data_IF_241949356537
#
_entry.id   IF_241949356537
#
_cell.length_a   1.000
_cell.length_b   1.000
_cell.length_c   1.000
_cell.angle_alpha   90.00
_cell.angle_beta   90.00
_cell.angle_gamma   90.00
#
_symmetry.space_group_name_H-M   'P 1'
#
loop_
_entity.id
_entity.type
_entity.pdbx_description
1 polymer ?
#
# COMPACT_ATOMS: atom_id res chain seq x y z
N UNK A 1 -6.87 -18.48 26.78
CA UNK A 1 -5.72 -19.29 27.52
C UNK A 1 -5.26 -20.18 26.23
N UNK A 2 -4.25 -19.99 25.46
CA UNK A 2 -3.20 -20.70 24.77
C UNK A 2 -1.88 -19.82 24.45
N UNK A 3 -0.96 -19.99 25.33
CA UNK A 3 0.38 -20.72 25.62
C UNK A 3 1.11 -19.35 24.40
N UNK A 4 2.17 -18.78 24.66
CA UNK A 4 3.40 -18.10 24.26
C UNK A 4 4.75 -19.27 24.86
N UNK A 5 5.17 -19.48 23.24
CA UNK A 5 6.23 -19.90 23.01
C UNK A 5 7.49 -19.32 23.46
N UNK A 6 8.10 -19.55 24.69
CA UNK A 6 9.45 -19.11 25.08
C UNK A 6 10.26 -19.21 24.43
N UNK A 7 11.51 -18.22 23.54
CA UNK A 7 12.72 -18.78 23.08
C UNK A 7 13.62 -18.05 23.98
N UNK A 8 14.54 -18.95 24.56
CA UNK A 8 15.65 -18.23 25.29
C UNK A 8 16.65 -17.73 24.31
N UNK A 9 17.31 -16.78 24.60
CA UNK A 9 18.47 -16.43 23.97
C UNK A 9 19.29 -16.28 25.17
N UNK A 10 20.55 -16.57 25.16
CA UNK A 10 21.63 -16.66 25.85
C UNK A 10 22.63 -15.33 25.68
N UNK A 11 22.48 -14.42 26.42
CA UNK A 11 23.58 -13.40 26.00
C UNK A 11 24.93 -13.56 26.83
N UNK A 12 25.94 -13.21 25.68
CA UNK A 12 27.35 -13.91 25.47
C UNK A 12 28.14 -12.26 25.37
N UNK A 13 28.39 -12.43 26.89
CA UNK A 13 29.41 -11.17 27.11
C UNK A 13 30.66 -10.63 26.69
N UNK A 14 30.56 -10.32 25.17
CA UNK A 14 32.04 -10.39 24.63
C UNK A 14 32.56 -8.74 24.38
N UNK A 15 33.93 -8.73 24.96
CA UNK A 15 34.63 -7.47 25.47
C UNK A 15 34.75 -6.60 24.24
N UNK A 16 34.81 -5.14 24.19
CA UNK A 16 35.20 -4.13 23.46
C UNK A 16 36.66 -4.10 23.46
N UNK A 17 37.22 -4.42 22.20
CA UNK A 17 38.52 -3.75 21.35
C UNK A 17 38.64 -2.56 20.41
N UNK A 18 38.88 -2.05 20.35
CA UNK A 18 38.66 -0.68 19.68
C UNK A 18 39.95 -0.54 18.81
N UNK A 19 39.31 -0.77 17.71
CA UNK A 19 40.16 -0.97 16.19
C UNK A 19 40.04 0.66 15.16
N UNK A 20 41.33 1.22 14.58
CA UNK A 20 41.14 2.58 14.38
C UNK A 20 40.45 2.94 12.95
N UNK A 21 40.07 4.04 12.70
CA UNK A 21 39.48 4.64 11.69
C UNK A 21 40.82 4.52 10.44
N UNK A 22 40.49 3.38 9.26
CA UNK A 22 41.02 3.75 7.92
C UNK A 22 40.48 4.63 6.61
N UNK A 23 41.21 5.72 6.37
CA UNK A 23 40.79 6.26 5.36
C UNK A 23 40.45 5.54 4.45
N UNK A 24 39.86 5.65 3.56
CA UNK A 24 38.99 5.59 2.59
C UNK A 24 39.96 6.15 0.83
N UNK A 25 40.82 5.38 0.24
CA UNK A 25 41.06 5.85 -0.87
C UNK A 25 40.37 4.75 -2.23
N UNK A 26 40.20 6.33 -2.88
CA UNK A 26 39.39 6.01 -4.12
C UNK A 26 39.83 5.08 -4.96
N UNK A 27 38.79 4.52 -6.06
CA UNK A 27 38.93 3.07 -6.56
C UNK A 27 39.12 3.70 -7.59
N UNK A 28 39.97 3.32 -8.60
CA UNK A 28 39.76 3.45 -10.27
C UNK A 28 38.75 3.19 -10.99
N UNK A 29 38.24 3.21 -11.92
CA UNK A 29 37.49 2.68 -12.94
C UNK A 29 37.54 1.27 -13.60
N UNK A 30 36.79 0.09 -13.06
CA UNK A 30 37.28 -0.94 -13.90
C UNK A 30 36.76 -1.30 -15.31
N UNK A 31 36.91 -1.29 -16.65
CA UNK A 31 36.43 -1.26 -17.56
C UNK A 31 35.61 -2.41 -17.85
N UNK A 32 34.71 -2.19 -18.00
CA UNK A 32 33.47 -3.19 -18.11
C UNK A 32 33.90 -4.39 -19.60
N UNK A 33 33.96 -5.48 -19.34
CA UNK A 33 34.19 -6.84 -20.15
C UNK A 33 32.91 -6.69 -20.78
N UNK A 34 32.48 -6.46 -22.02
CA UNK A 34 31.21 -6.69 -23.10
C UNK A 34 30.98 -7.99 -23.00
N UNK A 35 30.40 -8.94 -21.95
CA UNK A 35 29.92 -10.44 -22.28
C UNK A 35 28.93 -10.47 -23.50
N UNK A 36 29.15 -10.72 -24.50
CA UNK A 36 28.45 -11.21 -25.64
C UNK A 36 27.17 -11.70 -25.08
N UNK A 37 26.29 -11.69 -26.04
CA UNK A 37 24.98 -12.28 -25.18
C UNK A 37 24.96 -13.93 -25.74
N UNK A 38 25.00 -14.51 -25.19
CA UNK A 38 23.99 -16.11 -25.08
C UNK A 38 23.10 -16.07 -25.63
N UNK A 39 22.77 -17.01 -27.08
CA UNK A 39 21.61 -16.82 -27.78
C UNK A 39 20.55 -17.73 -26.76
N UNK A 40 19.55 -16.81 -26.49
CA UNK A 40 18.84 -16.98 -25.20
C UNK A 40 17.43 -17.88 -26.34
N UNK A 41 17.14 -19.06 -26.14
CA UNK A 41 15.95 -19.89 -26.69
C UNK A 41 14.77 -19.05 -26.58
N UNK A 42 13.96 -18.51 -27.60
CA UNK A 42 13.11 -17.58 -27.77
C UNK A 42 11.89 -17.87 -26.86
N UNK A 43 11.81 -16.76 -26.59
CA UNK A 43 10.67 -16.80 -25.72
C UNK A 43 9.17 -17.24 -25.57
N UNK A 44 8.38 -18.27 -24.70
CA UNK A 44 7.36 -19.25 -25.42
C UNK A 44 6.40 -18.56 -24.68
N UNK A 45 4.86 -18.84 -25.33
CA UNK A 45 4.03 -18.35 -24.34
C UNK A 45 2.96 -20.11 -24.82
N UNK A 46 2.68 -20.16 -23.19
CA UNK A 46 2.25 -21.36 -22.82
C UNK A 46 0.69 -21.05 -22.71
N UNK A 47 -0.30 -22.32 -22.40
CA UNK A 47 -2.21 -21.62 -22.10
C UNK A 47 -1.85 -23.09 -21.30
N UNK A 48 -3.11 -23.07 -20.06
CA UNK A 48 -3.21 -23.90 -19.09
C UNK A 48 -3.88 -25.25 -19.83
N UNK A 49 -4.71 -25.09 -21.23
CA UNK A 49 -5.23 -25.40 -22.03
C UNK A 49 -4.84 -26.93 -22.50
N UNK A 50 -2.99 -26.64 -22.67
CA UNK A 50 -2.13 -27.49 -23.29
C UNK A 50 -1.60 -28.48 -22.05
N UNK A 51 -1.60 -28.26 -21.04
CA UNK A 51 -1.73 -29.27 -19.83
C UNK A 51 -3.01 -29.81 -19.25
N UNK A 52 -4.03 -29.99 -19.58
CA UNK A 52 -5.53 -30.51 -19.68
C UNK A 52 -6.16 -29.69 -18.93
N UNK A 53 -5.90 -28.15 -18.89
CA UNK A 53 -7.41 -27.55 -17.92
C UNK A 53 -7.77 -27.46 -18.89
N UNK A 54 -9.56 -27.31 -18.77
CA UNK A 54 -10.65 -27.27 -19.28
C UNK A 54 -11.26 -25.45 -19.67
N UNK A 55 -10.82 -24.98 -18.64
CA UNK A 55 -11.76 -23.35 -18.42
C UNK A 55 -12.92 -23.30 -18.32
N UNK A 56 -13.83 -24.02 -17.94
CA UNK A 56 -15.66 -24.57 -18.13
C UNK A 56 -15.64 -23.51 -16.77
N UNK A 57 -15.43 -23.19 -15.81
CA UNK A 57 -15.48 -22.42 -14.36
C UNK A 57 -15.83 -23.45 -13.70
N UNK A 58 -15.92 -25.08 -13.68
CA UNK A 58 -16.65 -26.14 -13.22
C UNK A 58 -15.02 -27.12 -13.09
N UNK A 59 -14.79 -27.49 -14.48
CA UNK A 59 -13.69 -28.60 -13.94
C UNK A 59 -12.57 -28.16 -12.88
N UNK A 60 -11.98 -28.69 -11.81
CA UNK A 60 -11.13 -28.61 -11.00
C UNK A 60 -9.80 -28.39 -12.09
N UNK A 61 -9.27 -26.84 -12.49
CA UNK A 61 -7.95 -27.04 -13.07
C UNK A 61 -7.18 -26.86 -12.19
N UNK A 62 -6.84 -26.96 -11.27
CA UNK A 62 -5.90 -26.95 -9.93
C UNK A 62 -4.53 -27.18 -10.40
N UNK A 63 -4.36 -28.68 -10.49
CA UNK A 63 -3.07 -29.59 -11.04
C UNK A 63 -2.59 -28.94 -12.55
N UNK A 64 -3.90 -28.95 -13.44
CA UNK A 64 -3.52 -28.27 -14.88
C UNK A 64 -2.60 -27.07 -14.89
N UNK A 65 -3.26 -26.18 -13.96
CA UNK A 65 -2.61 -25.03 -13.40
C UNK A 65 -1.64 -24.55 -12.93
N UNK A 66 -1.12 -25.42 -12.49
CA UNK A 66 -0.05 -25.64 -11.23
C UNK A 66 0.87 -26.02 -12.30
N UNK A 67 0.95 -27.28 -13.30
CA UNK A 67 2.21 -27.76 -14.12
C UNK A 67 2.08 -26.51 -15.28
N UNK A 68 0.87 -26.01 -15.63
CA UNK A 68 1.44 -24.86 -16.60
C UNK A 68 2.03 -23.78 -16.23
N UNK A 69 2.42 -23.37 -14.82
CA UNK A 69 2.89 -22.52 -14.25
C UNK A 69 4.61 -22.86 -13.87
N UNK A 70 4.82 -24.46 -13.28
CA UNK A 70 5.75 -24.86 -13.14
C UNK A 70 6.80 -25.34 -14.55
N UNK A 71 6.13 -25.73 -15.84
CA UNK A 71 6.54 -25.59 -16.84
C UNK A 71 7.02 -24.29 -17.71
N UNK A 72 6.83 -23.14 -17.18
CA UNK A 72 7.49 -21.86 -17.30
C UNK A 72 9.17 -21.84 -17.36
N UNK A 73 10.12 -20.65 -18.20
CA UNK A 73 11.26 -20.30 -18.08
C UNK A 73 11.47 -19.27 -17.75
N UNK A 74 12.34 -18.67 -17.60
CA UNK A 74 12.32 -16.81 -17.07
C UNK A 74 11.97 -16.40 -18.55
N UNK A 75 11.36 -15.24 -18.75
CA UNK A 75 11.06 -14.92 -19.91
C UNK A 75 9.88 -15.54 -20.72
N UNK A 76 9.09 -16.46 -20.29
CA UNK A 76 8.16 -17.26 -20.79
C UNK A 76 6.51 -16.18 -20.37
N UNK A 77 5.59 -16.66 -20.98
CA UNK A 77 4.22 -16.42 -20.74
C UNK A 77 3.63 -17.66 -20.64
N UNK A 78 2.85 -17.74 -19.91
CA UNK A 78 1.45 -17.96 -19.49
C UNK A 78 0.12 -17.58 -19.76
N UNK A 79 -0.18 -17.72 -20.96
CA UNK A 79 -1.40 -16.68 -21.40
C UNK A 79 -2.92 -17.49 -21.17
N UNK A 80 -4.14 -16.92 -20.54
CA UNK A 80 -5.03 -17.24 -20.15
C UNK A 80 -5.94 -16.69 -21.15
N UNK A 81 -6.49 -17.64 -21.86
CA UNK A 81 -7.28 -16.91 -22.93
C UNK A 81 -8.48 -16.47 -22.87
N UNK A 82 -8.97 -15.47 -23.63
CA UNK A 82 -10.58 -14.62 -23.39
C UNK A 82 -11.92 -16.01 -23.68
N UNK A 83 -12.79 -15.88 -22.71
CA UNK A 83 -13.97 -16.18 -22.34
C UNK A 83 -13.72 -17.65 -21.44
N UNK A 84 -12.28 -18.38 -21.17
CA UNK A 84 -12.03 -18.76 -20.36
C UNK A 84 -11.87 -19.09 -18.73
N UNK A 85 -12.68 -19.31 -17.85
CA UNK A 85 -12.51 -19.39 -16.55
C UNK A 85 -12.09 -21.08 -16.07
N UNK A 86 -10.82 -20.76 -15.31
CA UNK A 86 -10.01 -21.91 -14.69
C UNK A 86 -10.18 -21.76 -13.07
N UNK A 87 -10.95 -23.09 -12.56
CA UNK A 87 -11.61 -23.03 -11.23
C UNK A 87 -10.26 -23.56 -11.04
N UNK A 88 -9.69 -23.07 -9.72
CA UNK A 88 -9.14 -23.94 -8.62
C UNK A 88 -9.55 -23.93 -7.43
N UNK A 89 -9.31 -25.19 -6.74
CA UNK A 89 -9.28 -25.57 -5.16
C UNK A 89 -8.17 -25.44 -4.50
N UNK A 90 -7.28 -25.31 -4.28
CA UNK A 90 -5.98 -24.49 -3.87
C UNK A 90 -4.78 -23.35 -4.11
N UNK A 91 -4.03 -22.88 -3.40
CA UNK A 91 -3.21 -22.02 -4.02
C UNK A 91 -2.42 -22.40 -4.99
N UNK A 92 -2.51 -21.46 -5.87
CA UNK A 92 -1.88 -21.55 -7.27
C UNK A 92 -0.15 -20.72 -6.92
N UNK A 93 1.07 -21.16 -7.24
CA UNK A 93 2.24 -20.67 -6.94
C UNK A 93 2.97 -20.41 -8.15
N UNK A 94 3.47 -19.07 -8.57
CA UNK A 94 4.29 -18.75 -9.38
C UNK A 94 5.65 -18.93 -8.90
N UNK A 95 6.23 -19.90 -8.92
CA UNK A 95 7.76 -20.06 -8.53
C UNK A 95 8.46 -19.56 -9.28
N UNK A 96 8.73 -19.26 -10.53
CA UNK A 96 9.65 -19.12 -11.94
C UNK A 96 9.64 -17.67 -11.40
N UNK A 97 10.88 -16.62 -11.66
CA UNK A 97 11.10 -15.71 -11.67
C UNK A 97 11.28 -15.07 -13.03
N UNK A 98 10.92 -13.83 -13.38
CA UNK A 98 10.66 -13.50 -15.06
C UNK A 98 10.02 -14.00 -15.68
N UNK A 99 8.95 -14.16 -15.47
CA UNK A 99 7.93 -15.04 -15.95
C UNK A 99 6.82 -13.76 -15.99
N UNK A 100 5.99 -13.68 -17.33
CA UNK A 100 4.43 -13.45 -17.29
C UNK A 100 3.15 -14.38 -16.98
N UNK A 101 2.20 -13.52 -16.47
CA UNK A 101 1.05 -14.14 -16.71
C UNK A 101 -0.06 -13.15 -16.70
N UNK A 102 -0.24 -13.54 -18.27
CA UNK A 102 -1.65 -12.48 -18.85
C UNK A 102 -2.40 -13.20 -19.05
N UNK A 103 -4.13 -11.75 -18.89
CA UNK A 103 -5.41 -12.44 -18.80
C UNK A 103 -5.49 -12.47 -20.47
N UNK A 104 -6.98 -11.92 -21.11
CA UNK A 104 -7.79 -11.77 -19.92
C UNK A 104 -9.18 -12.54 -19.46
N UNK A 105 -8.78 -14.01 -19.30
CA UNK A 105 -8.98 -15.54 -19.13
C UNK A 105 -9.11 -15.06 -17.07
N UNK A 106 -9.97 -15.93 -16.60
CA UNK A 106 -10.45 -16.00 -15.19
C UNK A 106 -9.55 -16.73 -14.46
N UNK A 107 -9.15 -16.73 -13.49
CA UNK A 107 -8.53 -17.41 -12.39
C UNK A 107 -9.94 -17.72 -11.43
N UNK A 108 -10.58 -18.72 -11.25
CA UNK A 108 -11.84 -19.01 -10.08
C UNK A 108 -11.35 -19.31 -8.92
N UNK A 109 -11.07 -19.06 -7.88
CA UNK A 109 -11.17 -19.93 -6.65
C UNK A 109 -12.09 -20.25 -6.15
N UNK A 110 -12.35 -21.19 -5.99
CA UNK A 110 -13.81 -22.33 -5.21
C UNK A 110 -13.73 -22.77 -3.73
N UNK A 111 -12.78 -22.90 -3.09
CA UNK A 111 -12.17 -22.97 -1.49
C UNK A 111 -11.62 -21.54 -0.62
N UNK A 112 -12.37 -20.85 -0.52
CA UNK A 112 -12.00 -19.49 -0.04
C UNK A 112 -11.12 -19.65 1.37
N UNK A 113 -10.92 -20.92 1.91
CA UNK A 113 -9.86 -21.15 2.54
C UNK A 113 -8.17 -21.89 2.05
N UNK A 114 -7.99 -21.59 0.95
CA UNK A 114 -6.98 -22.05 0.11
C UNK A 114 -7.07 -21.29 -1.56
N UNK A 115 -7.38 -20.22 -1.32
CA UNK A 115 -7.80 -19.31 -2.51
C UNK A 115 -6.63 -18.38 -2.95
N UNK A 116 -5.61 -18.41 -2.59
CA UNK A 116 -4.52 -17.33 -3.09
C UNK A 116 -4.05 -17.98 -4.34
N UNK A 117 -3.78 -16.77 -5.35
CA UNK A 117 -2.43 -16.61 -6.08
C UNK A 117 -1.48 -16.32 -5.45
N UNK A 118 -0.23 -17.01 -5.60
CA UNK A 118 0.89 -16.89 -4.47
C UNK A 118 2.01 -16.35 -5.42
N UNK A 119 2.50 -15.03 -5.61
CA UNK A 119 3.53 -14.51 -6.35
C UNK A 119 5.05 -14.99 -5.23
N UNK A 120 5.70 -16.23 -5.76
CA UNK A 120 6.96 -16.41 -4.66
C UNK A 120 8.19 -16.45 -5.48
N UNK A 121 8.52 -15.90 -6.63
CA UNK A 121 9.47 -15.53 -7.09
C UNK A 121 9.95 -14.16 -8.15
N UNK A 122 10.44 -13.76 -7.85
CA UNK A 122 11.01 -11.90 -8.25
C UNK A 122 10.49 -11.75 -9.76
N UNK A 123 10.70 -10.88 -10.31
CA UNK A 123 10.49 -10.10 -11.49
C UNK A 123 9.37 -10.84 -12.54
N UNK A 124 8.46 -11.62 -11.50
CA UNK A 124 6.91 -11.54 -12.09
C UNK A 124 5.73 -10.83 -12.66
N UNK A 125 5.29 -10.70 -14.03
CA UNK A 125 4.39 -9.55 -14.52
C UNK A 125 2.86 -10.42 -14.23
N UNK A 126 1.99 -9.64 -13.65
CA UNK A 126 0.60 -9.88 -14.05
C UNK A 126 0.01 -8.76 -15.32
N UNK A 127 -0.43 -9.32 -15.94
CA UNK A 127 -1.35 -8.23 -16.75
C UNK A 127 -2.74 -8.76 -17.33
N UNK A 128 -2.51 -7.58 -18.93
CA UNK A 128 -3.62 -8.37 -19.86
C UNK A 128 -5.03 -8.44 -19.80
N UNK A 129 -5.52 -7.98 -18.33
CA UNK A 129 -6.78 -7.60 -18.05
C UNK A 129 -7.38 -9.11 -17.27
N UNK A 130 -6.00 -9.68 -16.38
CA UNK A 130 -6.43 -10.72 -15.75
C UNK A 130 -7.20 -11.15 -14.97
N UNK A 131 -8.43 -11.79 -14.22
CA UNK A 131 -8.94 -11.53 -13.55
C UNK A 131 -8.69 -12.62 -12.41
N UNK A 132 -8.70 -12.18 -11.11
CA UNK A 132 -8.39 -13.24 -10.17
C UNK A 132 -9.86 -12.76 -9.09
N UNK A 133 -10.73 -14.08 -9.49
CA UNK A 133 -12.10 -14.09 -8.55
C UNK A 133 -11.73 -15.24 -7.34
N UNK A 134 -12.58 -14.86 -6.13
CA UNK A 134 -12.84 -15.70 -5.20
C UNK A 134 -14.82 -16.37 -5.57
N UNK A 135 -15.19 -17.20 -5.39
CA UNK A 135 -16.77 -17.70 -5.42
C UNK A 135 -17.35 -17.39 -3.82
N UNK A 136 -18.43 -17.55 -3.49
CA UNK A 136 -18.70 -16.60 -2.37
C UNK A 136 -17.83 -17.43 -1.75
N UNK A 137 -17.71 -16.33 -0.29
CA UNK A 137 -17.36 -16.86 1.19
C UNK A 137 -17.43 -16.37 2.09
N UNK A 138 -17.94 -17.05 3.27
CA UNK A 138 -18.47 -17.43 4.57
C UNK A 138 -18.00 -16.59 5.52
N UNK A 139 -16.84 -16.58 6.01
CA UNK A 139 -16.25 -15.85 6.88
C UNK A 139 -15.01 -14.91 6.65
N UNK A 140 -14.79 -13.62 7.25
CA UNK A 140 -13.48 -13.26 7.72
C UNK A 140 -12.70 -13.89 7.67
N UNK A 141 -11.15 -14.13 7.13
CA UNK A 141 -10.10 -14.68 7.61
C UNK A 141 -8.89 -14.45 7.25
N UNK A 142 -7.90 -14.41 7.85
CA UNK A 142 -6.58 -13.43 8.38
C UNK A 142 -5.10 -14.97 7.58
N UNK A 143 -5.44 -15.98 7.13
CA UNK A 143 -4.17 -16.15 7.06
C UNK A 143 -4.05 -16.26 5.45
N UNK A 144 -2.42 -16.50 4.81
CA UNK A 144 -1.89 -16.00 3.98
C UNK A 144 -2.50 -16.65 2.76
N UNK A 145 -3.18 -17.77 2.95
CA UNK A 145 -4.04 -18.68 1.56
C UNK A 145 -5.34 -18.56 1.34
N UNK A 146 -5.52 -17.42 2.12
CA UNK A 146 -7.13 -16.59 2.25
C UNK A 146 -6.79 -15.37 1.94
N UNK A 147 -5.84 -14.81 1.34
CA UNK A 147 -5.83 -13.81 0.37
C UNK A 147 -5.86 -13.79 -1.37
N UNK A 148 -6.55 -13.47 -2.03
CA UNK A 148 -6.38 -13.73 -3.35
C UNK A 148 -5.04 -13.49 -4.53
N UNK A 149 -4.38 -12.55 -4.40
CA UNK A 149 -3.40 -11.97 -4.72
C UNK A 149 -2.17 -12.02 -3.42
N UNK A 150 -1.30 -12.81 -3.41
CA UNK A 150 0.30 -12.61 -2.44
C UNK A 150 1.30 -12.46 -3.38
N UNK A 151 1.79 -11.47 -2.87
CA UNK A 151 3.39 -10.91 -3.36
C UNK A 151 3.95 -11.28 -2.50
N UNK A 152 4.77 -12.02 -2.91
CA UNK A 152 6.16 -12.33 -1.44
C UNK A 152 7.17 -12.52 -2.21
N UNK A 153 7.78 -11.62 -3.35
CA UNK A 153 8.95 -11.53 -3.81
C UNK A 153 9.06 -10.18 -4.71
N UNK A 154 10.13 -10.11 -5.12
CA UNK A 154 10.54 -8.64 -5.29
C UNK A 154 10.02 -8.19 -7.15
N UNK A 155 10.71 -7.08 -7.30
CA UNK A 155 10.46 -6.34 -8.93
C UNK A 155 9.57 -6.98 -9.48
N UNK A 156 7.69 -7.37 -8.59
CA UNK A 156 6.48 -7.89 -9.29
C UNK A 156 6.20 -6.77 -9.75
N UNK A 157 5.50 -6.84 -10.95
CA UNK A 157 4.65 -5.95 -11.63
C UNK A 157 2.85 -6.32 -12.09
N UNK A 158 2.25 -5.77 -11.22
CA UNK A 158 0.24 -6.17 -11.60
C UNK A 158 0.24 -4.83 -12.38
N UNK A 159 -0.44 -5.52 -13.75
CA UNK A 159 -0.74 -3.84 -14.56
C UNK A 159 -2.52 -4.80 -14.94
N UNK A 160 -3.33 -3.52 -14.44
CA UNK A 160 -4.67 -3.71 -15.47
C UNK A 160 -4.94 -5.71 -15.23
N UNK A 161 -5.22 -5.62 -13.64
CA UNK A 161 -5.72 -6.62 -13.49
C UNK A 161 -7.10 -6.70 -12.23
N UNK A 162 -7.80 -7.78 -12.57
CA UNK A 162 -9.17 -7.42 -11.55
C UNK A 162 -8.89 -8.59 -10.32
N UNK A 163 -9.52 -7.90 -9.19
CA UNK A 163 -9.38 -8.95 -7.99
C UNK A 163 -10.80 -9.15 -7.65
N UNK A 164 -11.60 -9.98 -8.00
CA UNK A 164 -12.94 -9.87 -7.45
C UNK A 164 -13.03 -10.57 -6.18
N UNK A 165 -13.59 -10.14 -5.24
CA UNK A 165 -13.82 -11.20 -3.78
C UNK A 165 -12.16 -11.39 -3.16
N UNK A 166 -12.38 -12.18 -2.02
CA UNK A 166 -11.45 -12.30 -1.09
C UNK A 166 -11.95 -13.22 0.27
N UNK A 167 -11.54 -14.18 0.76
CA UNK A 167 -11.92 -14.32 1.85
C UNK A 167 -11.21 -13.60 2.98
N UNK A 168 -9.90 -13.06 2.89
CA UNK A 168 -9.19 -12.11 3.25
C UNK A 168 -8.88 -10.99 2.47
N UNK A 169 -7.40 -10.44 2.20
CA UNK A 169 -7.59 -9.42 1.38
C UNK A 169 -7.36 -9.33 -0.06
N UNK A 170 -7.79 -8.41 -0.90
CA UNK A 170 -7.48 -8.51 -2.19
C UNK A 170 -6.37 -8.77 -2.83
N UNK A 171 -5.03 -7.78 -2.64
CA UNK A 171 -3.99 -7.72 -2.32
C UNK A 171 -3.10 -7.54 -1.23
N UNK A 172 -2.25 -8.82 -1.00
CA UNK A 172 -1.39 -8.19 -0.08
C UNK A 172 -0.08 -8.63 -0.58
N UNK A 173 0.80 -7.56 0.09
CA UNK A 173 2.25 -7.55 -0.20
C UNK A 173 3.06 -7.60 0.98
N UNK A 174 3.97 -7.97 1.35
CA UNK A 174 4.56 -8.04 2.45
C UNK A 174 5.95 -9.45 2.55
N UNK A 175 6.22 -10.04 3.59
CA UNK A 175 7.49 -10.82 3.24
C UNK A 175 8.86 -10.14 2.67
N UNK A 176 8.63 -8.89 3.14
CA UNK A 176 9.67 -7.58 2.78
C UNK A 176 10.23 -7.69 1.32
N UNK A 177 9.10 -7.88 0.55
CA UNK A 177 8.67 -7.47 -0.87
C UNK A 177 8.94 -5.95 -1.13
N UNK A 178 9.98 -5.95 -2.24
CA UNK A 178 10.30 -4.40 -2.50
C UNK A 178 10.09 -4.34 -4.06
N UNK A 179 10.39 -3.21 -4.60
CA UNK A 179 10.45 -3.06 -5.89
C UNK A 179 9.33 -3.30 -7.21
N UNK A 180 8.13 -3.24 -6.16
CA UNK A 180 6.73 -3.51 -6.92
C UNK A 180 6.22 -2.48 -7.62
N UNK A 181 5.17 -2.83 -8.28
CA UNK A 181 4.30 -1.77 -9.36
C UNK A 181 3.31 -2.60 -9.38
N UNK A 182 1.98 -2.07 -8.06
CA UNK A 182 0.58 -2.03 -9.32
C UNK A 182 -0.09 -1.11 -10.20
N UNK A 183 -0.30 -1.16 -10.55
CA UNK A 183 -1.04 -0.25 -11.17
C UNK A 183 -2.03 -0.58 -12.64
N UNK A 184 -3.15 0.45 -12.47
CA UNK A 184 -4.43 0.23 -12.71
C UNK A 184 -5.14 -1.44 -12.39
N UNK A 185 -4.80 -1.69 -10.88
CA UNK A 185 -5.68 -2.61 -10.39
C UNK A 185 -6.27 -2.17 -9.81
N UNK A 186 -7.94 -3.38 -10.19
CA UNK A 186 -8.81 -2.99 -9.61
C UNK A 186 -9.32 -3.82 -8.55
N UNK A 187 -9.58 -3.96 -7.20
CA UNK A 187 -10.23 -4.76 -6.11
C UNK A 187 -11.59 -4.78 -5.64
N UNK A 188 -12.36 -5.45 -5.83
CA UNK A 188 -13.65 -5.55 -5.36
C UNK A 188 -14.10 -6.24 -4.52
N UNK A 189 -15.04 -6.01 -3.17
CA UNK A 189 -15.74 -7.16 -2.76
C UNK A 189 -15.05 -8.12 -1.76
N UNK A 190 -14.07 -7.87 -0.96
CA UNK A 190 -13.29 -8.34 -0.20
C UNK A 190 -13.76 -8.69 1.58
N UNK A 191 -13.37 -9.60 2.26
CA UNK A 191 -13.76 -9.56 3.23
C UNK A 191 -12.80 -9.05 4.60
N UNK A 192 -11.42 -8.52 4.02
CA UNK A 192 -10.80 -7.45 4.25
C UNK A 192 -10.20 -6.48 3.69
N UNK A 193 -9.21 -6.19 3.96
CA UNK A 193 -8.42 -4.85 2.86
C UNK A 193 -8.60 -5.16 1.80
N UNK A 194 -8.75 -3.90 0.89
CA UNK A 194 -8.97 -3.90 -0.75
C UNK A 194 -6.60 -4.71 -0.91
N UNK A 195 -6.28 -3.94 -0.64
CA UNK A 195 -4.59 -3.80 -0.85
C UNK A 195 -4.37 -3.32 0.62
N UNK A 196 -3.29 -4.25 1.10
CA UNK A 196 -2.89 -4.45 2.49
C UNK A 196 -1.08 -4.52 1.84
N UNK A 197 -0.35 -3.86 2.41
CA UNK A 197 0.82 -3.42 2.41
C UNK A 197 2.08 -3.34 3.12
N UNK A 198 2.15 -4.61 3.88
CA UNK A 198 2.61 -4.76 5.13
C UNK A 198 4.16 -5.69 5.42
N UNK A 199 4.85 -6.34 6.45
CA UNK A 199 5.56 -7.24 6.75
C UNK A 199 6.89 -6.60 6.22
N UNK A 200 7.34 -5.45 6.37
CA UNK A 200 8.59 -5.12 5.68
C UNK A 200 8.69 -4.34 4.44
N UNK A 201 7.30 -4.56 3.76
CA UNK A 201 8.06 -3.95 2.29
C UNK A 201 8.17 -2.81 2.33
N UNK A 202 8.76 -2.63 1.13
CA UNK A 202 9.54 -1.47 0.35
C UNK A 202 10.03 -1.30 -0.89
N UNK A 203 9.95 0.14 -1.38
CA UNK A 203 10.76 0.77 -2.43
C UNK A 203 9.27 0.58 -3.25
N UNK A 204 7.66 0.99 -3.03
CA UNK A 204 6.73 0.01 -3.94
C UNK A 204 6.30 1.79 -4.47
N UNK A 205 5.51 0.91 -5.75
CA UNK A 205 3.95 2.31 -6.18
C UNK A 205 3.63 1.64 -6.47
N UNK A 206 1.49 2.27 -5.73
CA UNK A 206 0.27 1.25 -6.10
C UNK A 206 0.38 3.09 -7.29
N UNK A 207 -0.25 2.74 -8.00
CA UNK A 207 -0.71 3.78 -9.04
C UNK A 207 -2.02 3.12 -9.94
N UNK A 208 -3.02 4.76 -9.37
CA UNK A 208 -4.52 4.35 -9.93
C UNK A 208 -5.34 3.20 -9.41
N UNK A 209 -4.77 2.88 -8.44
CA UNK A 209 -5.67 1.24 -8.20
C UNK A 209 -7.45 2.12 -7.54
N UNK A 210 -8.14 1.39 -8.34
CA UNK A 210 -9.58 1.26 -7.75
C UNK A 210 -10.00 -0.21 -6.63
N UNK A 211 -10.52 0.41 -5.49
CA UNK A 211 -10.95 -0.30 -4.70
C UNK A 211 -12.51 0.24 -4.23
N UNK A 212 -13.05 -1.37 -4.33
CA UNK A 212 -14.68 -0.46 -3.93
C UNK A 212 -14.63 -2.14 -2.70
N UNK A 213 -16.14 -1.51 -1.94
CA UNK A 213 -16.68 -2.63 -0.79
C UNK A 213 -15.47 -3.57 -0.17
N UNK A 214 -14.19 -3.29 -0.06
CA UNK A 214 -13.52 -4.07 1.39
C UNK A 214 -13.93 -4.00 2.24
N UNK A 215 -13.65 -5.04 3.01
CA UNK A 215 -14.31 -5.45 3.89
C UNK A 215 -13.17 -4.92 5.96
N UNK A 216 -12.73 -3.96 5.06
CA UNK A 216 -11.67 -3.13 6.09
C UNK A 216 -11.06 -2.53 5.08
N UNK A 217 -10.13 -1.48 5.56
CA UNK A 217 -9.29 -0.49 4.73
C UNK A 217 -8.98 -0.59 3.45
N UNK A 218 -9.19 0.36 3.01
CA UNK A 218 -9.09 -0.06 0.64
C UNK A 218 -8.15 -0.12 0.51
N UNK A 219 -7.21 1.18 0.63
CA UNK A 219 -5.03 0.52 0.92
C UNK A 219 -4.77 1.15 1.88
N UNK A 220 -4.38 -0.17 2.03
CA UNK A 220 -3.52 0.47 3.53
C UNK A 220 -1.98 -0.16 3.81
N UNK A 221 -1.63 0.66 4.47
CA UNK A 221 0.27 0.58 4.62
C UNK A 221 0.07 0.05 6.61
N UNK A 222 0.48 -0.97 6.77
CA UNK A 222 0.64 -1.74 8.01
C UNK A 222 1.57 -2.16 8.19
N UNK A 223 1.94 -1.97 9.67
CA UNK A 223 3.75 -1.90 10.07
C UNK A 223 3.65 -2.60 11.49
N UNK A 224 3.59 -3.87 11.72
CA UNK A 224 3.82 -4.64 12.96
C UNK A 224 5.13 -4.49 13.46
N UNK A 225 5.09 -4.47 14.58
CA UNK A 225 6.47 -4.14 15.45
C UNK A 225 6.73 -5.97 15.52
N UNK A 226 6.17 -6.84 15.29
CA UNK A 226 6.44 -8.16 15.16
C UNK A 226 7.55 -8.24 13.86
N UNK A 227 7.10 -7.37 12.76
CA UNK A 227 7.92 -7.77 11.53
C UNK A 227 9.28 -7.27 11.97
N UNK A 228 9.59 -6.60 12.44
CA UNK A 228 11.46 -6.09 12.57
C UNK A 228 11.42 -4.73 12.35
N UNK A 229 10.55 -4.82 11.38
CA UNK A 229 10.73 -3.47 10.40
C UNK A 229 9.42 -2.66 9.70
N UNK A 230 9.26 -1.73 9.84
CA UNK A 230 8.24 -1.03 9.10
C UNK A 230 8.78 -0.98 7.66
N UNK A 231 7.54 -1.12 7.06
CA UNK A 231 7.32 -0.86 5.37
C UNK A 231 8.03 0.68 5.04
N UNK A 232 8.60 0.36 4.15
CA UNK A 232 8.65 2.38 3.91
C UNK A 232 9.22 2.53 2.35
N UNK A 233 8.95 3.74 2.15
CA UNK A 233 9.08 4.06 0.75
C UNK A 233 7.98 3.53 -0.13
N UNK A 234 6.84 4.00 0.11
CA UNK A 234 5.96 3.95 -0.76
C UNK A 234 4.83 4.60 -1.49
N UNK A 235 4.75 4.98 -2.85
CA UNK A 235 4.14 5.94 -3.19
C UNK A 235 2.73 5.24 -3.43
N UNK A 236 1.88 5.73 -2.97
CA UNK A 236 0.54 5.46 -3.28
C UNK A 236 0.06 6.86 -4.14
N UNK A 237 -0.07 6.67 -5.60
CA UNK A 237 -0.92 7.82 -6.41
C UNK A 237 -2.24 7.36 -7.02
N UNK A 238 -2.90 8.13 -6.88
CA UNK A 238 -4.29 8.54 -7.14
C UNK A 238 -5.39 7.78 -7.19
N UNK A 239 -5.21 6.97 -5.54
CA UNK A 239 -5.84 5.86 -5.20
C UNK A 239 -7.64 6.41 -5.33
N UNK A 240 -8.70 5.40 -5.81
CA UNK A 240 -10.29 5.44 -5.50
C UNK A 240 -10.31 4.73 -4.88
N UNK A 241 -10.84 4.64 -3.71
CA UNK A 241 -11.60 4.19 -2.79
C UNK A 241 -13.08 4.50 -2.46
N UNK A 242 -14.16 3.37 -2.59
CA UNK A 242 -15.61 3.67 -2.38
C UNK A 242 -15.83 2.70 -1.67
N UNK A 243 -16.50 3.07 -0.53
CA UNK A 243 -18.18 1.79 -0.07
C UNK A 243 -17.31 0.58 0.38
N UNK A 244 -16.19 1.16 1.46
CA UNK A 244 -15.41 -0.03 2.58
C UNK A 244 -16.65 0.09 3.44
N UNK A 245 -16.71 -1.83 3.85
CA UNK A 245 -17.62 -2.25 4.42
C UNK A 245 -17.73 -2.18 6.11
N UNK A 246 -16.55 -1.90 6.48
CA UNK A 246 -15.86 -1.84 7.64
C UNK A 246 -14.42 -1.41 7.38
N UNK A 247 -13.78 -0.76 8.58
CA UNK A 247 -11.97 -0.07 8.70
C UNK A 247 -12.27 1.19 8.06
N UNK A 248 -11.23 1.81 7.16
CA UNK A 248 -11.43 3.27 6.37
C UNK A 248 -10.72 2.90 5.02
N UNK A 249 -10.21 4.35 4.57
CA UNK A 249 -10.53 4.39 3.18
C UNK A 249 -8.97 4.13 2.99
N UNK A 250 -8.17 5.09 3.19
CA UNK A 250 -6.56 4.66 2.85
C UNK A 250 -6.17 4.99 4.28
N UNK A 251 -5.22 4.18 4.66
CA UNK A 251 -4.22 4.10 6.16
C UNK A 251 -2.69 3.90 6.35
N UNK A 252 -2.33 4.90 6.86
CA UNK A 252 -1.00 4.16 7.11
C UNK A 252 -0.98 4.44 9.08
N UNK A 253 -0.30 2.82 9.33
CA UNK A 253 -0.48 2.06 10.38
C UNK A 253 0.82 1.81 10.62
N UNK A 254 1.83 2.89 11.04
CA UNK A 254 3.12 2.73 11.53
C UNK A 254 4.22 3.04 10.62
N UNK A 255 3.92 3.00 9.39
CA UNK A 255 5.27 3.16 7.80
C UNK A 255 5.90 4.20 8.23
N UNK A 256 6.89 4.78 7.17
CA UNK A 256 8.25 5.53 7.15
C UNK A 256 8.45 5.57 5.71
N UNK A 257 8.62 7.19 5.41
CA UNK A 257 8.14 7.51 3.85
C UNK A 257 7.45 7.09 3.05
N UNK A 258 5.89 7.44 3.35
CA UNK A 258 4.78 6.99 2.98
C UNK A 258 4.26 8.29 2.47
N UNK A 259 3.84 7.99 1.02
CA UNK A 259 2.86 9.14 0.11
C UNK A 259 2.17 8.70 -0.78
N UNK A 260 1.26 9.41 -0.33
CA UNK A 260 -0.44 9.10 -0.66
C UNK A 260 -0.53 10.39 -1.91
N UNK A 261 -0.32 10.73 -2.83
CA UNK A 261 -1.00 11.53 -3.52
C UNK A 261 -2.66 11.45 -4.51
N UNK A 262 -2.84 12.83 -5.02
CA UNK A 262 -4.16 12.74 -5.57
C UNK A 262 -5.38 11.66 -5.15
N UNK A 263 -5.63 11.84 -3.63
CA UNK A 263 -6.47 10.73 -3.12
C UNK A 263 -8.38 10.74 -3.38
N UNK A 264 -8.70 10.40 -3.58
CA UNK A 264 -10.34 9.77 -3.73
C UNK A 264 -10.79 9.06 -2.57
N UNK A 265 -11.75 9.44 -1.96
CA UNK A 265 -11.95 8.31 -0.82
C UNK A 265 -13.64 8.51 -0.39
N UNK A 266 -14.84 8.01 -1.13
CA UNK A 266 -15.77 8.11 -1.01
C UNK A 266 -16.61 6.90 -0.15
N UNK A 267 -17.65 7.44 0.77
CA UNK A 267 -18.32 6.54 1.86
C UNK A 267 -17.74 5.84 2.73
N UNK A 268 -16.31 5.86 3.38
CA UNK A 268 -15.62 4.94 3.86
C UNK A 268 -16.60 4.55 5.65
N UNK A 269 -16.35 3.55 5.82
CA UNK A 269 -16.86 2.98 7.37
C UNK A 269 -16.62 4.13 8.19
N UNK A 270 -15.56 4.05 8.76
CA UNK A 270 -14.61 4.97 9.54
C UNK A 270 -14.09 6.07 8.62
N UNK A 271 -12.80 6.51 9.15
CA UNK A 271 -12.32 7.60 8.56
C UNK A 271 -11.54 7.19 7.03
N UNK A 272 -11.84 8.20 5.93
CA UNK A 272 -11.36 7.94 4.79
C UNK A 272 -9.64 8.85 5.09
N UNK A 273 -9.06 8.81 6.05
CA UNK A 273 -7.74 9.24 5.93
C UNK A 273 -7.44 8.60 7.51
N UNK A 274 -6.27 7.55 7.86
CA UNK A 274 -6.08 7.21 9.08
C UNK A 274 -4.57 6.69 9.01
N UNK A 275 -3.92 7.83 9.86
CA UNK A 275 -2.32 8.03 10.09
C UNK A 275 -2.23 7.44 11.93
N UNK A 276 -1.86 6.24 12.24
CA UNK A 276 -1.67 5.89 13.14
C UNK A 276 -0.91 4.86 13.93
N UNK A 277 -0.23 5.24 14.89
CA UNK A 277 0.41 4.07 16.08
C UNK A 277 -0.51 3.08 16.61
N UNK A 278 -0.96 2.36 16.49
CA UNK A 278 -1.47 1.54 17.19
C UNK A 278 -0.95 1.01 18.51
N UNK A 279 -2.11 0.81 19.69
CA UNK A 279 -1.21 -0.63 20.82
C UNK A 279 -1.90 -2.04 20.46
N UNK A 280 -1.83 -2.58 21.83
CA UNK A 280 -2.56 -4.10 21.76
C UNK A 280 -3.48 -4.45 21.23
N UNK A 281 -4.16 -4.82 20.71
CA UNK A 281 -2.86 -6.50 20.66
C UNK A 281 -2.19 -6.20 19.09
N UNK A 282 -2.34 -4.93 17.93
CA UNK A 282 -1.30 -4.92 17.17
C UNK A 282 -0.09 -4.68 17.16
N UNK A 283 0.32 -3.87 18.64
CA UNK A 283 1.90 -3.29 18.66
C UNK A 283 2.53 -2.69 17.20
N UNK A 284 1.94 -1.54 16.29
CA UNK A 284 2.80 -1.13 15.06
C UNK A 284 3.48 -0.07 15.41
N UNK A 285 4.42 0.20 14.77
CA UNK A 285 5.06 0.91 14.58
C UNK A 285 4.94 2.35 14.54
N UNK A 286 5.47 3.63 14.89
CA UNK A 286 5.20 5.02 14.72
C UNK A 286 5.13 5.15 13.27
N UNK A 287 4.27 6.29 12.65
CA UNK A 287 4.49 6.76 11.37
C UNK A 287 5.35 7.57 11.53
N UNK A 288 5.93 7.72 10.81
CA UNK A 288 7.40 8.51 10.26
C UNK A 288 7.31 9.34 9.45
N UNK A 289 7.39 10.57 8.70
CA UNK A 289 7.62 11.00 7.21
C UNK A 289 6.57 10.60 6.18
N UNK A 290 5.35 10.92 6.50
CA UNK A 290 3.97 10.57 6.24
C UNK A 290 3.54 11.91 5.41
N UNK A 291 2.70 11.59 4.08
CA UNK A 291 2.73 12.59 3.31
C UNK A 291 1.10 12.48 2.71
N UNK A 292 0.57 13.18 2.47
CA UNK A 292 -0.78 13.02 2.40
C UNK A 292 -1.01 14.66 1.35
N UNK A 293 -0.81 14.61 -0.29
CA UNK A 293 -1.29 15.47 -0.99
C UNK A 293 -1.88 15.83 -2.02
N UNK A 294 -3.31 16.51 -1.90
CA UNK A 294 -4.52 16.50 -2.86
C UNK A 294 -5.43 15.11 -2.25
N UNK A 295 -6.46 15.90 -1.60
CA UNK A 295 -7.53 14.85 -1.10
C UNK A 295 -8.94 15.19 -1.45
N UNK A 296 -9.57 14.22 -1.73
CA UNK A 296 -11.33 14.72 -2.56
C UNK A 296 -11.84 13.51 -1.11
N UNK A 297 -12.63 13.82 0.23
CA UNK A 297 -13.01 12.88 1.09
C UNK A 297 -14.37 13.40 1.38
N UNK A 298 -15.39 12.15 0.83
CA UNK A 298 -16.89 12.72 0.49
C UNK A 298 -17.40 11.09 1.33
N UNK A 299 -18.47 11.38 2.39
CA UNK A 299 -19.14 11.06 3.26
C UNK A 299 -18.39 9.61 3.94
N UNK A 300 -17.68 10.41 4.61
CA UNK A 300 -16.42 9.38 5.84
C UNK A 300 -17.50 9.05 6.77
N UNK A 301 -16.76 8.15 7.68
CA UNK A 301 -17.42 7.48 9.09
C UNK A 301 -19.06 7.42 8.74
N UNK A 302 -19.36 7.17 7.73
CA UNK A 302 -20.95 6.12 7.70
C UNK A 302 -21.38 5.36 8.99
N UNK A 303 -20.24 4.94 9.66
CA UNK A 303 -20.65 4.02 10.89
C UNK A 303 -20.64 4.75 12.58
N UNK A 304 -21.90 4.83 13.16
CA UNK A 304 -22.32 5.55 13.67
C UNK A 304 -21.74 5.10 15.17
N UNK A 305 -21.45 4.12 15.19
CA UNK A 305 -20.73 3.51 16.62
C UNK A 305 -18.71 3.95 16.57
N UNK A 306 -18.79 4.20 15.56
CA UNK A 306 -16.97 4.41 15.15
C UNK A 306 -16.74 5.99 15.16
N UNK A 307 -16.29 6.28 16.17
CA UNK A 307 -15.79 7.86 16.71
C UNK A 307 -14.59 8.54 16.24
N UNK A 308 -14.45 8.46 14.51
CA UNK A 308 -13.92 8.74 13.48
C UNK A 308 -14.26 10.03 13.17
N UNK A 309 -13.17 11.28 12.42
CA UNK A 309 -13.20 12.03 11.37
C UNK A 309 -13.88 11.93 9.88
N UNK A 310 -13.17 12.44 8.98
CA UNK A 310 -13.24 12.34 7.74
C UNK A 310 -11.37 12.05 7.56
N UNK A 311 -10.69 12.56 8.53
CA UNK A 311 -9.06 12.38 8.40
C UNK A 311 -8.89 12.02 10.21
N UNK A 312 -8.17 11.33 10.59
CA UNK A 312 -7.48 11.11 11.99
C UNK A 312 -6.27 10.65 11.98
N UNK A 313 -5.70 11.46 12.64
CA UNK A 313 -4.46 11.06 13.06
C UNK A 313 -4.06 10.68 14.44
N UNK A 314 -3.76 9.31 14.96
CA UNK A 314 -4.14 8.44 16.02
C UNK A 314 -2.92 8.51 16.80
N UNK A 315 -2.15 8.93 18.08
CA UNK A 315 -0.98 7.85 18.94
C UNK A 315 -1.63 6.96 20.34
N UNK A 316 -2.11 5.87 19.49
CA UNK A 316 -2.59 4.74 20.18
C UNK A 316 -1.38 4.51 21.21
N UNK A 317 -0.30 5.12 21.92
CA UNK A 317 0.35 4.04 22.73
C UNK A 317 1.96 5.05 22.76
N UNK A 318 1.88 5.48 24.22
CA UNK A 318 3.29 6.14 24.54
C UNK A 318 4.66 5.53 23.55
N UNK A 319 4.95 6.63 23.72
CA UNK A 319 6.62 6.28 23.16
C UNK A 319 6.96 6.00 22.02
N UNK A 320 5.81 5.81 20.57
CA UNK A 320 5.69 5.85 19.47
C UNK A 320 4.83 6.85 18.50
N UNK A 321 5.19 8.02 18.81
CA UNK A 321 4.48 9.40 18.80
C UNK A 321 4.91 9.24 17.17
N UNK A 322 3.47 9.55 16.19
CA UNK A 322 3.07 9.95 15.32
C UNK A 322 4.08 11.26 14.55
N UNK A 323 4.87 10.93 13.61
CA UNK A 323 5.90 12.12 13.34
C UNK A 323 6.26 12.98 12.04
N UNK A 324 6.13 14.04 11.91
CA UNK A 324 6.45 14.57 10.58
C UNK A 324 5.62 14.26 9.64
N UNK A 325 4.45 14.57 10.24
CA UNK A 325 3.03 14.04 9.03
C UNK A 325 2.76 14.99 8.38
N UNK A 326 2.59 15.27 7.36
CA UNK A 326 2.07 16.70 6.24
C UNK A 326 0.69 16.00 5.34
N UNK A 327 -0.27 16.62 5.97
CA UNK A 327 -1.60 16.37 4.92
C UNK A 327 -2.23 17.64 4.22
N UNK A 328 -1.80 17.83 2.93
CA UNK A 328 -2.04 19.07 2.11
C UNK A 328 -3.12 19.37 1.44
N UNK A 329 -3.75 20.19 0.80
CA UNK A 329 -4.63 20.28 -0.08
C UNK A 329 -5.79 19.67 -0.35
N UNK A 330 -6.70 19.33 0.74
CA UNK A 330 -7.33 18.24 1.29
C UNK A 330 -8.80 18.87 1.19
N UNK A 331 -9.69 18.43 0.53
CA UNK A 331 -11.46 18.68 0.24
C UNK A 331 -11.97 17.79 1.53
N UNK A 332 -12.63 17.78 2.46
CA UNK A 332 -13.54 17.43 2.99
C UNK A 332 -15.31 17.62 3.01
N UNK A 333 -15.74 17.19 2.65
CA UNK A 333 -17.10 17.20 2.25
C UNK A 333 -18.19 16.01 2.95
N UNK A 334 -19.58 16.38 3.39
CA UNK A 334 -20.33 15.54 3.81
C UNK A 334 -19.71 14.36 4.95
N UNK A 335 -18.85 14.99 5.63
CA UNK A 335 -18.82 13.66 7.14
C UNK A 335 -19.88 13.75 7.84
N UNK A 336 -19.86 12.11 8.13
CA UNK A 336 -21.52 12.12 8.87
C UNK A 336 -21.44 13.28 10.08
N UNK A 337 -22.61 13.62 10.46
CA UNK A 337 -22.81 14.82 10.98
C UNK A 337 -22.79 14.39 12.32
N UNK A 338 -22.82 13.45 13.14
CA UNK A 338 -22.63 12.65 14.32
C UNK A 338 -21.49 12.55 15.08
N UNK A 339 -20.18 12.43 13.68
CA UNK A 339 -18.97 12.33 14.36
C UNK A 339 -18.66 12.96 15.55
N UNK A 340 -17.72 12.85 15.83
CA UNK A 340 -17.30 14.12 16.76
C UNK A 340 -16.16 15.18 16.15
N UNK A 341 -15.96 15.24 14.79
CA UNK A 341 -15.21 15.91 14.30
C UNK A 341 -15.14 15.89 13.01
N UNK A 342 -14.63 16.65 11.70
CA UNK A 342 -13.82 16.41 10.55
C UNK A 342 -13.09 16.35 10.42
N UNK A 343 -11.93 16.62 11.49
CA UNK A 343 -10.14 16.36 11.42
C UNK A 343 -10.40 16.27 13.21
N UNK A 344 -9.06 15.34 13.27
CA UNK A 344 -8.75 14.91 14.33
C UNK A 344 -7.41 14.42 14.85
N UNK A 345 -6.72 14.73 15.61
CA UNK A 345 -5.52 14.58 16.09
C UNK A 345 -5.86 14.05 17.84
N UNK A 346 -6.12 12.00 18.18
CA UNK A 346 -6.27 12.20 19.04
C UNK A 346 -5.32 11.45 19.89
N UNK A 347 -4.82 11.40 21.08
CA UNK A 347 -3.78 10.36 21.92
C UNK A 347 -4.37 9.85 22.72
N UNK A 348 -4.07 8.26 23.35
CA UNK A 348 -3.82 7.63 24.38
C UNK A 348 -3.19 8.50 25.55
N UNK A 349 -3.48 7.92 26.63
CA UNK A 349 -2.57 9.07 28.01
C UNK A 349 -1.45 8.61 27.96
N UNK A 350 -0.71 9.49 27.71
CA UNK A 350 0.83 9.54 28.06
C UNK A 350 1.37 9.35 26.52
N UNK A 351 0.78 9.15 25.42
CA UNK A 351 0.84 9.47 23.90
C UNK A 351 1.48 10.45 23.70
N UNK A 352 2.04 10.97 22.12
CA UNK A 352 2.21 12.45 22.08
C UNK A 352 2.27 12.39 20.55
N UNK A 353 2.30 13.51 19.80
CA UNK A 353 2.68 13.81 17.94
C UNK A 353 3.94 14.55 17.68
N UNK A 354 4.32 14.73 17.07
CA UNK A 354 5.43 15.66 16.36
C UNK A 354 5.14 16.19 15.01
N UNK A 355 5.73 17.65 14.69
CA UNK A 355 5.26 17.93 13.58
C UNK A 355 4.53 17.43 12.89
N UNK A 356 3.42 18.08 13.24
CA UNK A 356 1.91 17.28 12.55
C UNK A 356 1.33 18.89 11.69
N UNK A 357 1.62 18.56 10.59
CA UNK A 357 0.95 19.78 9.91
C UNK A 357 -0.32 19.49 8.88
N UNK A 358 -1.38 20.04 8.61
CA UNK A 358 -2.72 20.41 7.74
C UNK A 358 -2.49 21.86 7.56
N UNK A 359 -2.49 21.70 5.74
CA UNK A 359 -2.16 22.53 5.44
C UNK A 359 -3.17 22.55 4.18
N UNK A 360 -3.97 23.97 4.02
CA UNK A 360 -4.85 24.09 2.56
C UNK A 360 -5.83 23.06 2.91
N UNK A 361 -6.28 22.75 3.76
CA UNK A 361 -7.87 22.26 4.17
C UNK A 361 -9.00 22.82 3.91
N UNK A 362 -10.16 22.67 2.90
CA UNK A 362 -11.06 23.04 2.52
C UNK A 362 -12.34 22.34 2.52
N UNK A 363 -12.68 22.44 4.12
CA UNK A 363 -14.09 21.60 4.83
C UNK A 363 -15.26 22.03 4.42
N UNK A 364 -15.79 20.77 4.71
CA UNK A 364 -17.60 21.61 4.43
C UNK A 364 -18.01 20.66 5.31
N UNK A 365 -19.39 21.50 5.99
CA UNK A 365 -20.86 21.34 6.75
C UNK A 365 -19.94 20.73 8.16
N UNK A 366 -20.93 20.45 9.22
CA UNK A 366 -20.79 19.58 10.46
C UNK A 366 -19.85 18.31 10.03
N UNK A 367 -19.43 18.00 11.11
CA UNK A 367 -19.12 18.14 12.31
C UNK A 367 -18.05 19.38 12.56
N UNK A 368 -17.70 19.48 13.85
CA UNK A 368 -16.75 20.64 14.18
C UNK A 368 -15.49 20.65 13.27
N UNK A 369 -14.98 21.46 12.39
CA UNK A 369 -13.67 21.36 11.29
C UNK A 369 -12.56 20.69 11.83
N UNK A 370 -11.97 21.09 13.05
CA UNK A 370 -11.09 20.32 13.37
C UNK A 370 -10.97 19.78 15.49
N UNK A 371 -10.60 19.19 15.97
CA UNK A 371 -10.64 18.70 17.30
C UNK A 371 -9.12 18.04 17.72
N UNK A 372 -8.81 18.32 19.15
CA UNK A 372 -7.43 17.75 19.25
C UNK A 372 -7.30 17.40 21.15
N UNK A 373 -7.55 16.05 21.63
CA UNK A 373 -7.10 15.43 23.35
C UNK A 373 -5.79 16.47 23.36
N UNK A 374 -5.13 16.24 22.49
CA UNK A 374 -3.46 16.56 22.69
C UNK A 374 -3.29 17.92 22.64
N UNK A 375 -3.96 18.89 22.09
CA UNK A 375 -3.79 20.30 22.40
C UNK A 375 -3.88 20.74 20.94
N UNK A 376 -4.29 22.35 20.60
CA UNK A 376 -4.46 22.40 19.40
C UNK A 376 -2.96 23.18 18.78
N UNK A 377 -2.09 23.30 20.43
CA UNK A 377 -0.53 23.45 19.67
C UNK A 377 -0.02 22.44 18.80
N UNK A 378 -0.37 20.83 19.71
CA UNK A 378 0.31 19.34 19.29
C UNK A 378 0.47 19.44 17.58
N UNK A 379 -0.31 20.83 16.65
CA UNK A 379 0.16 20.47 15.36
C UNK A 379 -0.24 21.50 14.64
N UNK A 380 0.09 22.15 13.65
CA UNK A 380 0.01 23.51 12.69
C UNK A 380 -1.59 23.57 11.42
N UNK A 381 -2.65 24.32 11.90
CA UNK A 381 -3.23 24.42 10.89
C UNK A 381 -2.71 25.37 10.13
N UNK A 382 -2.75 25.68 8.92
CA UNK A 382 -2.68 27.13 7.65
C UNK A 382 -3.43 26.62 6.59
N UNK A 383 -3.56 27.99 6.10
CA UNK A 383 -4.68 28.22 5.17
C UNK A 383 -6.01 27.34 5.00
N UNK A 384 -6.86 26.85 6.61
CA UNK A 384 -8.00 26.58 6.39
C UNK A 384 -9.27 27.29 5.82
N UNK A 385 -10.10 26.73 4.93
CA UNK A 385 -11.22 27.26 4.83
C UNK A 385 -12.52 26.23 5.11
N UNK A 386 -13.68 27.49 6.28
CA UNK A 386 -14.65 26.29 6.88
C UNK A 386 -16.04 27.05 6.04
N UNK A 387 -16.09 26.45 5.26
CA UNK A 387 -18.00 26.35 5.13
C UNK A 387 -17.36 27.80 3.69
N UNK A 388 -16.71 27.83 3.25
CA UNK A 388 -16.31 29.16 2.09
C UNK A 388 -15.86 30.31 3.35
N UNK A 389 -15.17 30.03 4.23
CA UNK A 389 -14.84 31.02 5.39
C UNK A 389 -13.48 30.74 5.71
N UNK A 390 -12.27 31.89 5.84
CA UNK A 390 -10.99 31.86 6.45
C UNK A 390 -10.91 31.46 7.31
N UNK A 391 -9.94 30.60 8.25
CA UNK A 391 -9.92 29.99 9.16
C UNK A 391 -8.78 30.34 9.70
N UNK A 392 -8.33 31.39 11.10
CA UNK A 392 -6.91 31.94 10.98
C UNK A 392 -6.11 30.52 11.38
N UNK A 393 -4.52 30.87 10.94
CA UNK A 393 -3.68 29.72 10.80
C UNK A 393 -3.10 29.88 12.86
N UNK A 394 -2.99 28.79 12.56
CA UNK A 394 -2.46 27.83 13.90
C UNK A 394 -1.12 27.23 13.81
N UNK A 395 0.34 27.53 14.17
CA UNK A 395 1.55 27.02 14.19
C UNK A 395 1.81 26.56 15.66
N UNK A 396 2.00 25.56 15.39
CA UNK A 396 2.84 24.51 16.45
C UNK A 396 4.30 24.84 16.97
N UNK A 397 4.42 24.67 18.20
CA UNK A 397 5.99 25.06 18.88
C UNK A 397 6.55 23.85 18.13
N UNK A 398 6.57 22.27 17.57
CA UNK A 398 7.35 21.80 17.29
C UNK A 398 7.31 21.74 15.70
N UNK A 399 6.76 22.15 14.99
CA UNK A 399 7.14 22.19 13.37
C UNK A 399 8.24 23.25 13.08
N UNK A 400 9.10 22.99 12.40
CA UNK A 400 10.58 23.72 12.14
C UNK A 400 9.67 24.85 11.16
N UNK A 401 10.21 26.17 10.95
CA UNK A 401 10.10 26.79 9.97
C UNK A 401 10.57 26.03 8.63
N UNK A 402 9.91 26.20 7.95
CA UNK A 402 10.19 25.72 6.51
C UNK A 402 11.49 26.70 5.77
N UNK A 403 12.25 25.62 5.26
CA UNK A 403 13.34 26.85 4.56
C UNK A 403 13.01 27.35 3.22
N UNK A 404 13.15 28.49 3.76
CA UNK A 404 12.40 29.27 2.11
C UNK A 404 12.59 28.59 0.69
N UNK A 405 12.00 28.32 -0.03
CA UNK A 405 12.12 27.59 -1.25
C UNK A 405 13.46 28.28 -1.87
N UNK A 406 14.62 27.57 -2.02
CA UNK A 406 16.03 28.20 -2.79
C UNK A 406 14.99 28.34 -3.95
N UNK A 407 15.15 29.79 -4.66
CA UNK A 407 15.01 30.70 -6.08
C UNK A 407 16.17 29.76 -6.89
N UNK A 408 15.51 28.70 -7.70
CA UNK A 408 16.58 28.40 -8.79
C UNK A 408 16.68 29.41 -10.01
N UNK A 409 17.94 30.44 -9.41
CA UNK A 409 18.40 31.30 -10.49
C UNK A 409 18.58 30.76 -12.04
N UNK A 410 17.60 30.53 -12.70
CA UNK A 410 17.99 30.10 -14.34
C UNK A 410 18.99 30.75 -14.52
N UNK A 411 20.02 30.31 -14.89
CA UNK A 411 20.91 30.89 -16.12
C UNK A 411 20.62 30.64 -17.33
N UNK A 412 20.24 31.60 -18.06
CA UNK A 412 20.15 32.07 -19.28
C UNK A 412 20.60 31.48 -20.01
N UNK A 413 21.38 29.97 -20.82
CA UNK A 413 22.34 29.64 -22.01
C UNK A 413 21.51 29.98 -23.33
N UNK A 414 22.25 31.14 -23.88
CA UNK A 414 21.74 31.58 -24.58
C UNK A 414 22.07 30.68 -26.09
N UNK A 415 21.43 29.99 -26.80
CA UNK A 415 21.30 28.72 -27.69
C UNK A 415 21.92 29.69 -29.19
N UNK A 416 23.13 30.37 -29.25
CA UNK A 416 23.27 31.12 -31.09
C UNK A 416 22.64 30.35 -31.78
N UNK A 417 21.90 30.81 -32.79
CA UNK A 417 21.81 30.15 -34.11
C UNK A 417 22.41 30.35 -35.14
N UNK A 418 22.66 29.54 -35.85
CA UNK A 418 23.68 28.99 -36.96
C UNK A 418 22.91 30.11 -38.35
N UNK A 419 23.39 30.96 -38.73
CA UNK A 419 22.64 31.33 -40.22
C UNK A 419 22.64 30.30 -41.46
N UNK A 420 21.60 30.56 -41.83
CA UNK A 420 21.11 29.53 -43.35
C UNK A 420 20.78 30.97 -44.30
N UNK A 421 22.20 31.21 -45.32
CA UNK A 421 21.36 31.46 -46.71
C UNK A 421 22.96 31.50 -47.34
N UNK A 422 23.04 30.71 -48.29
CA UNK A 422 23.72 30.61 -49.65
C UNK A 422 25.71 30.29 -49.84
#
# INVERSE_FOLDING_TARGET
MRRACLVTILVLVGLISSVPAAAATAAAPVAASSATPTTGTAARTLSPLTFGARGDGVTDDTAALQHALDALRAGDTLALPAGRTFRHTDVLRIGVAGVRVTGPGVLLATAESRSAVLVAADRVVLDGGLVLRAGPTTRRWDAFEQMKLRIAANGVVVRRVTVEGAAAAGVYVGTGAHDFLLEDVVVRGTRADGIHITGGAHDGVVRRPVVQRSGDDGVAVVSYQGDGVPVRRVLVDSPNVSDTTWGRGVTVVGGEDITYRDVTVRRSNAAAVYIASEGAPYFTFAPRRVTVEGALLEGANINASVGHGAVLVYAGRPNHSPSQISLSSVTVRSTRTTAPWQVGVVGERGSSVQDLRFARFDVHGAPAPFSSNLGTAACSLVGWTVNGSAVADTLSATTPAVPAAATVRGGSRTLRSAPLTR
#
